data_IF_750337029287
#
_entry.id   IF_750337029287
#
_cell.length_a   1.000
_cell.length_b   1.000
_cell.length_c   1.000
_cell.angle_alpha   90.00
_cell.angle_beta   90.00
_cell.angle_gamma   90.00
#
_symmetry.space_group_name_H-M   'P 1'
#
loop_
_entity.id
_entity.type
_entity.pdbx_description
1 polymer ?
#
# COMPACT_ATOMS: atom_id res chain seq x y z
N UNK A 1 20.14 -3.71 -0.43
CA UNK A 1 19.16 -4.34 -0.37
C UNK A 1 18.18 -3.59 0.70
N UNK A 2 17.17 -3.40 -0.16
CA UNK A 2 15.48 -2.77 0.50
C UNK A 2 15.28 -3.31 1.40
N UNK A 3 14.95 -2.56 3.04
CA UNK A 3 14.06 -2.84 4.17
C UNK A 3 12.76 -3.02 3.47
N UNK A 4 12.07 -4.30 4.29
CA UNK A 4 10.94 -4.28 4.31
C UNK A 4 9.93 -2.83 5.25
N UNK A 5 10.57 -2.32 5.52
CA UNK A 5 9.80 -1.08 6.76
C UNK A 5 10.02 -0.14 5.40
N UNK A 6 11.30 -0.19 4.62
CA UNK A 6 11.40 1.29 3.93
C UNK A 6 10.24 0.73 2.37
N UNK A 7 10.15 -0.08 2.27
CA UNK A 7 9.18 -0.28 1.04
C UNK A 7 8.15 -0.11 1.33
N UNK A 8 7.79 -0.69 2.34
CA UNK A 8 6.06 -0.16 3.02
C UNK A 8 5.90 1.11 3.29
N UNK A 9 7.30 2.11 3.56
CA UNK A 9 6.52 3.14 3.96
C UNK A 9 6.50 4.02 2.10
N UNK A 10 7.64 3.46 1.44
CA UNK A 10 7.49 3.74 0.26
C UNK A 10 6.03 3.91 -1.03
N UNK A 11 5.34 2.36 -0.29
CA UNK A 11 4.25 2.20 -0.35
C UNK A 11 3.13 2.55 -0.34
N UNK A 12 3.53 3.49 0.77
CA UNK A 12 1.88 3.88 2.02
C UNK A 12 2.33 5.75 0.99
N UNK A 13 3.34 6.04 0.97
CA UNK A 13 3.17 7.19 0.39
C UNK A 13 2.39 7.71 -1.18
N UNK A 14 3.00 6.25 -1.95
CA UNK A 14 2.41 6.77 -3.27
C UNK A 14 0.48 6.28 -2.83
N UNK A 15 0.57 5.27 -1.99
CA UNK A 15 -1.46 5.51 -2.00
C UNK A 15 -1.75 6.80 -1.53
N UNK A 16 -1.10 7.41 -0.52
CA UNK A 16 -1.44 8.93 0.12
C UNK A 16 -1.38 9.93 -1.21
N UNK A 17 -0.41 9.52 -1.95
CA UNK A 17 -0.44 10.62 -3.98
C UNK A 17 -1.60 10.60 -4.78
N UNK A 18 -2.28 9.42 -4.96
CA UNK A 18 -3.28 8.60 -5.22
C UNK A 18 -4.70 9.35 -4.78
N UNK A 19 -5.06 9.31 -3.22
CA UNK A 19 -5.56 9.41 -2.69
C UNK A 19 -6.84 11.39 -3.48
N UNK A 20 -5.74 11.97 -3.44
CA UNK A 20 -6.41 13.17 -3.86
C UNK A 20 -6.40 12.97 -5.44
N UNK A 21 -5.91 12.37 -6.02
CA UNK A 21 -6.29 12.26 -7.76
C UNK A 21 -7.38 11.58 -7.82
N UNK A 22 -7.62 10.48 -6.93
CA UNK A 22 -9.16 9.82 -7.18
C UNK A 22 -10.18 10.77 -6.44
N UNK A 23 -9.96 11.50 -5.46
CA UNK A 23 -11.32 12.76 -5.25
C UNK A 23 -11.33 13.23 -6.33
N UNK A 24 -10.51 13.90 -6.88
CA UNK A 24 -11.01 14.67 -8.01
C UNK A 24 -11.30 13.72 -9.43
N UNK A 25 -11.09 12.77 -9.75
CA UNK A 25 -11.41 12.08 -10.90
C UNK A 25 -12.70 11.64 -10.47
N UNK A 26 -13.62 11.73 -12.14
CA UNK A 26 -14.78 11.01 -12.14
C UNK A 26 -15.39 9.73 -11.87
N UNK A 27 -15.94 9.25 -11.17
CA UNK A 27 -16.23 8.05 -10.46
C UNK A 27 -16.67 7.16 -11.65
N UNK A 28 -17.14 7.38 -12.74
CA UNK A 28 -17.55 6.35 -13.94
C UNK A 28 -16.50 6.68 -14.93
N UNK A 29 -15.28 7.61 -14.67
CA UNK A 29 -14.25 7.86 -15.54
C UNK A 29 -13.56 6.18 -16.07
N UNK A 30 -12.71 6.11 -16.68
CA UNK A 30 -12.02 4.94 -16.77
C UNK A 30 -10.67 5.26 -15.97
N UNK A 31 -10.20 6.43 -16.69
CA UNK A 31 -8.91 7.01 -15.56
C UNK A 31 -9.12 6.66 -13.84
N UNK A 32 -10.65 6.85 -13.39
CA UNK A 32 -10.69 5.97 -11.83
C UNK A 32 -10.53 5.19 -11.85
N UNK A 33 -10.88 4.37 -12.65
CA UNK A 33 -11.15 2.81 -12.37
C UNK A 33 -9.81 2.17 -12.78
N UNK A 34 -8.36 2.52 -13.42
CA UNK A 34 -7.27 2.25 -13.56
C UNK A 34 -6.86 3.00 -11.91
N UNK A 35 -6.97 4.04 -11.74
CA UNK A 35 -6.48 5.27 -10.07
C UNK A 35 -6.65 4.04 -8.86
N UNK A 36 -8.35 3.42 -9.13
CA UNK A 36 -8.80 2.60 -7.78
C UNK A 36 -7.61 1.36 -7.76
N UNK A 37 -7.79 0.58 -8.92
CA UNK A 37 -7.12 -0.58 -9.69
C UNK A 37 -5.84 -0.30 -8.83
N UNK A 38 -5.18 0.52 -8.99
CA UNK A 38 -3.59 0.86 -8.65
C UNK A 38 -3.72 0.73 -6.94
N UNK A 39 -4.73 1.58 -6.34
CA UNK A 39 -4.44 1.85 -5.06
C UNK A 39 -4.90 0.40 -4.76
N UNK A 40 -5.93 -0.35 -5.16
CA UNK A 40 -6.10 -1.56 -4.52
C UNK A 40 -5.25 -2.43 -4.33
N UNK A 41 -4.35 -2.63 -5.43
CA UNK A 41 -2.66 -3.02 -5.67
C UNK A 41 -2.04 -2.68 -4.51
N UNK A 42 -1.99 -1.06 -4.33
CA UNK A 42 -0.99 -0.96 -3.14
C UNK A 42 -1.31 -1.11 -1.50
N UNK A 43 -3.08 -1.04 -1.40
CA UNK A 43 -3.31 -1.70 -0.36
C UNK A 43 -2.76 -3.09 0.04
N UNK A 44 -3.04 -3.83 -0.61
CA UNK A 44 -3.26 -5.10 -0.70
C UNK A 44 -1.01 -5.98 -0.83
N UNK A 45 -0.33 -5.16 -1.15
CA UNK A 45 1.16 -5.06 -0.80
C UNK A 45 1.28 -4.61 0.62
N UNK A 46 0.67 -3.59 0.75
CA UNK A 46 1.04 -2.75 2.23
C UNK A 46 0.21 -3.26 3.41
N UNK A 47 -0.95 -4.30 3.19
CA UNK A 47 -1.42 -4.97 4.19
C UNK A 47 -0.29 -6.55 4.13
N UNK A 48 0.01 -7.02 3.28
CA UNK A 48 1.16 -8.02 2.90
C UNK A 48 2.58 -7.89 3.64
N UNK A 49 3.03 -7.01 3.18
CA UNK A 49 4.26 -6.01 4.15
C UNK A 49 4.02 -6.08 5.73
N UNK A 50 3.08 -5.37 5.86
CA UNK A 50 2.85 -5.24 7.52
C UNK A 50 2.56 -6.88 8.29
N UNK A 51 1.88 -7.43 8.02
CA UNK A 51 1.89 -8.58 8.10
C UNK A 51 3.36 -9.43 8.61
N UNK A 52 4.06 -9.61 7.44
CA UNK A 52 5.03 -10.00 7.43
C UNK A 52 5.87 -9.52 8.33
N UNK A 53 5.93 -7.98 8.01
CA UNK A 53 7.04 -7.84 9.01
C UNK A 53 6.39 -8.23 10.88
N UNK A 54 5.08 -7.70 10.87
CA UNK A 54 4.87 -8.83 12.41
C UNK A 54 4.68 -9.79 12.95
N UNK A 55 4.93 -10.54 11.60
CA UNK A 55 5.29 -12.19 11.78
C UNK A 55 6.68 -12.47 12.10
N UNK A 56 7.91 -11.82 11.53
CA UNK A 56 9.02 -11.78 11.60
C UNK A 56 9.04 -11.41 13.17
N UNK A 57 8.38 -10.05 13.65
CA UNK A 57 8.87 -9.46 14.96
C UNK A 57 7.94 -10.52 16.04
N UNK A 58 6.97 -10.90 15.86
CA UNK A 58 6.30 -11.43 16.84
C UNK A 58 7.25 -13.04 17.39
N UNK A 59 7.32 -13.20 15.85
CA UNK A 59 8.71 -14.50 16.59
C UNK A 59 9.53 -14.36 17.30
N UNK A 60 10.44 -13.55 16.98
CA UNK A 60 11.59 -12.74 17.59
C UNK A 60 10.74 -12.44 19.25
N UNK A 61 9.69 -12.00 19.52
CA UNK A 61 9.10 -11.60 20.62
C UNK A 61 8.74 -13.17 21.32
N UNK A 62 8.15 -14.01 20.87
CA UNK A 62 7.64 -15.21 21.38
C UNK A 62 8.90 -15.95 22.03
N UNK A 63 9.99 -16.00 21.72
CA UNK A 63 11.29 -16.65 22.10
C UNK A 63 12.46 -15.83 22.78
#
# INVERSE_FOLDING_TARGET
MIDKRHELAALKAELEELQPQLEKTYKYSSEYRSLASKADALEKRIAWLERDILQNEGQATLF
#
